data_IF_692142749622
#
_entry.id   IF_692142749622
#
_cell.length_a   1.000
_cell.length_b   1.000
_cell.length_c   1.000
_cell.angle_alpha   90.00
_cell.angle_beta   90.00
_cell.angle_gamma   90.00
#
_symmetry.space_group_name_H-M   'P 1'
#
loop_
_entity.id
_entity.type
_entity.pdbx_description
1 polymer ?
#
# COMPACT_ATOMS: atom_id res chain seq x y z
N UNK A 1 -32.78 -8.46 21.24
CA UNK A 1 -31.90 -6.49 21.21
C UNK A 1 -30.29 -7.24 20.59
N UNK A 2 -30.20 -7.09 19.11
CA UNK A 2 -29.34 -7.64 18.81
C UNK A 2 -28.19 -5.83 18.66
N UNK A 3 -27.39 -5.72 18.90
CA UNK A 3 -25.88 -4.23 19.08
C UNK A 3 -25.64 -4.84 17.73
N UNK A 4 -26.62 -4.01 16.61
CA UNK A 4 -25.48 -3.85 15.25
C UNK A 4 -24.79 -2.60 15.04
N UNK A 5 -23.36 -2.90 15.25
CA UNK A 5 -22.51 -2.60 14.48
C UNK A 5 -21.96 -1.25 14.52
N UNK A 6 -21.06 -0.60 15.52
CA UNK A 6 -20.33 0.76 15.14
C UNK A 6 -19.73 0.75 13.76
N UNK A 7 -19.82 1.41 12.49
CA UNK A 7 -18.99 1.28 11.81
C UNK A 7 -18.56 2.71 11.90
N UNK A 8 -17.11 2.91 12.15
CA UNK A 8 -16.98 3.80 12.44
C UNK A 8 -16.55 4.90 10.40
N UNK A 9 -17.26 5.07 10.31
CA UNK A 9 -17.09 6.37 9.84
C UNK A 9 -15.88 7.05 9.58
N UNK A 10 -14.61 6.92 9.29
CA UNK A 10 -13.76 7.50 8.15
C UNK A 10 -14.19 8.32 7.79
N UNK A 11 -14.32 10.16 8.03
CA UNK A 11 -14.73 10.81 6.57
C UNK A 11 -13.49 10.19 5.31
N UNK A 12 -14.06 9.65 4.44
CA UNK A 12 -13.20 9.84 3.49
C UNK A 12 -12.39 10.75 3.45
N UNK A 13 -10.75 10.59 3.13
CA UNK A 13 -10.55 11.63 2.02
C UNK A 13 -11.30 10.34 1.01
N UNK A 14 -12.18 10.97 -0.11
CA UNK A 14 -13.04 10.76 -0.79
C UNK A 14 -12.19 10.01 -1.96
N UNK A 15 -12.12 8.67 -1.88
CA UNK A 15 -11.19 7.64 -3.23
C UNK A 15 -10.92 7.98 -4.00
N UNK A 16 -11.90 9.42 -5.18
CA UNK A 16 -11.37 10.38 -6.13
C UNK A 16 -10.22 10.89 -5.38
N UNK A 17 -10.35 11.63 -4.18
CA UNK A 17 -8.81 12.41 -3.47
C UNK A 17 -7.44 11.27 -3.40
N UNK A 18 -7.86 10.10 -3.03
CA UNK A 18 -6.62 9.50 -2.61
C UNK A 18 -6.10 9.27 -4.16
N UNK A 19 -6.99 8.81 -5.32
CA UNK A 19 -6.61 8.64 -6.46
C UNK A 19 -5.53 9.63 -7.35
N UNK A 20 -6.64 11.14 -7.31
CA UNK A 20 -6.07 11.95 -7.47
C UNK A 20 -4.56 12.46 -7.05
N UNK A 21 -4.48 11.71 -5.93
CA UNK A 21 -3.17 12.21 -4.99
C UNK A 21 -1.66 10.56 -5.53
N UNK A 22 -2.22 9.79 -5.80
CA UNK A 22 -1.57 8.43 -6.19
C UNK A 22 -1.45 8.83 -8.24
N UNK A 23 -2.15 9.72 -8.91
CA UNK A 23 -1.52 9.92 -9.97
C UNK A 23 -0.49 11.42 -9.45
N UNK A 24 -0.69 12.03 -8.98
CA UNK A 24 0.17 13.14 -8.73
C UNK A 24 1.69 12.66 -8.50
N UNK A 25 1.54 11.66 -7.98
CA UNK A 25 3.17 10.87 -7.49
C UNK A 25 3.49 10.68 -8.59
N UNK A 26 3.19 10.32 -10.24
CA UNK A 26 3.98 10.43 -11.84
C UNK A 26 4.84 9.13 -11.11
N UNK A 27 4.61 7.71 -10.86
CA UNK A 27 5.32 6.76 -10.29
C UNK A 27 5.35 5.91 -11.63
N UNK A 28 6.88 5.73 -11.82
CA UNK A 28 7.53 4.89 -13.27
C UNK A 28 7.07 3.38 -12.89
N UNK A 29 5.59 2.79 -14.00
CA UNK A 29 5.08 1.97 -13.99
C UNK A 29 5.79 0.85 -14.18
N UNK A 30 6.81 0.87 -15.34
CA UNK A 30 7.64 0.16 -16.00
C UNK A 30 8.24 -0.58 -15.10
N UNK A 31 9.34 -0.04 -13.65
CA UNK A 31 9.53 -0.69 -13.06
C UNK A 31 9.11 -1.82 -12.26
N UNK A 32 7.80 -1.82 -11.90
CA UNK A 32 6.86 -2.84 -11.63
C UNK A 32 6.72 -3.97 -12.56
N UNK A 33 6.75 -3.89 -13.39
CA UNK A 33 7.09 -5.00 -14.51
C UNK A 33 7.91 -6.20 -14.75
N UNK A 34 9.11 -5.73 -14.07
CA UNK A 34 10.47 -6.03 -13.80
C UNK A 34 10.56 -6.64 -12.62
N UNK A 35 9.83 -6.95 -11.63
CA UNK A 35 9.59 -7.42 -10.28
C UNK A 35 8.92 -8.25 -10.24
N UNK A 36 9.49 -9.92 -10.37
CA UNK A 36 8.72 -10.77 -9.55
C UNK A 36 8.39 -10.46 -8.02
N UNK A 37 7.32 -10.42 -7.35
CA UNK A 37 7.53 -10.24 -5.87
C UNK A 37 8.00 -11.76 -5.36
N UNK A 38 9.65 -12.20 -4.80
CA UNK A 38 9.77 -13.34 -4.26
C UNK A 38 9.70 -13.09 -2.85
N UNK A 39 8.02 -12.66 -2.67
CA UNK A 39 7.54 -12.86 -1.28
C UNK A 39 7.30 -14.54 -0.76
N UNK A 40 8.03 -15.48 -0.13
CA UNK A 40 7.45 -16.44 0.43
C UNK A 40 6.72 -15.93 1.33
N UNK A 41 5.62 -16.22 1.41
CA UNK A 41 4.28 -15.91 2.50
C UNK A 41 3.79 -17.03 2.87
N UNK A 42 4.09 -17.38 4.29
CA UNK A 42 2.98 -18.75 4.82
C UNK A 42 2.19 -19.15 4.58
N UNK A 43 1.03 -17.86 4.61
CA UNK A 43 -0.71 -18.37 4.59
C UNK A 43 -0.72 -18.32 3.26
N UNK A 44 -1.58 -19.08 2.66
CA UNK A 44 -2.74 -18.59 1.02
C UNK A 44 -2.93 -17.44 1.49
N UNK A 45 -2.61 -16.71 0.04
CA UNK A 45 -3.13 -15.53 -0.32
C UNK A 45 -4.13 -15.71 -0.16
N UNK A 46 -4.62 -14.10 -0.11
CA UNK A 46 -6.07 -13.37 0.19
C UNK A 46 -6.74 -13.25 -1.49
N UNK A 47 -7.79 -14.31 -1.41
CA UNK A 47 -8.78 -13.65 -2.74
C UNK A 47 -8.99 -12.13 -2.74
N UNK A 48 -8.58 -11.41 -3.51
CA UNK A 48 -9.16 -9.65 -3.41
C UNK A 48 -9.56 -9.41 -4.98
N UNK A 49 -9.92 -10.38 -5.53
CA UNK A 49 -10.18 -9.58 -7.16
C UNK A 49 -11.72 -9.45 -7.15
N UNK A 50 -12.72 -9.80 -6.38
CA UNK A 50 -13.86 -9.29 -5.48
C UNK A 50 -14.56 -8.20 -5.18
N UNK A 51 -13.14 -7.47 -4.47
CA UNK A 51 -13.18 -6.74 -3.50
C UNK A 51 -13.01 -5.29 -3.85
N UNK A 52 -13.79 -4.07 -3.53
CA UNK A 52 -13.86 -2.93 -4.30
C UNK A 52 -12.56 -2.35 -4.54
N UNK A 53 -12.12 -1.68 -5.98
CA UNK A 53 -11.08 -1.00 -6.10
C UNK A 53 -9.81 -1.87 -6.48
N UNK A 54 -9.88 -3.02 -6.88
CA UNK A 54 -9.32 -3.94 -7.53
C UNK A 54 -8.99 -3.70 -8.59
N UNK A 55 -9.64 -3.41 -9.56
CA UNK A 55 -9.25 -2.56 -11.12
C UNK A 55 -8.46 -1.50 -10.94
N UNK A 56 -7.84 -1.02 -9.89
CA UNK A 56 -6.65 0.35 -9.78
C UNK A 56 -5.74 -0.59 -9.18
N UNK A 57 -5.24 -1.65 -8.80
CA UNK A 57 -4.27 -2.49 -8.52
C UNK A 57 -3.81 -2.43 -9.85
N UNK A 58 -2.23 -2.55 -10.07
CA UNK A 58 -1.55 -3.41 -11.15
C UNK A 58 -1.40 -4.93 -10.72
N UNK A 59 -1.47 -5.72 -11.67
CA UNK A 59 -1.69 -6.89 -11.39
C UNK A 59 -0.11 -7.51 -10.52
N UNK A 60 0.83 -7.45 -10.30
CA UNK A 60 1.94 -7.53 -9.38
C UNK A 60 1.55 -6.55 -8.15
N UNK A 61 0.94 -5.64 -8.23
CA UNK A 61 0.78 -4.92 -6.93
C UNK A 61 -0.65 -5.63 -6.34
N UNK A 62 -1.10 -6.22 -7.16
CA UNK A 62 -2.80 -6.94 -6.47
C UNK A 62 -1.89 -8.39 -6.27
N UNK A 63 -0.75 -9.17 -6.35
CA UNK A 63 -0.60 -9.95 -6.00
C UNK A 63 0.31 -10.17 -4.57
N UNK A 64 1.12 -8.75 -4.58
CA UNK A 64 1.76 -8.27 -3.27
C UNK A 64 0.21 -8.22 -2.00
N UNK A 65 -0.74 -7.33 -2.42
CA UNK A 65 -1.87 -7.55 -1.45
C UNK A 65 -2.54 -8.78 -1.50
N UNK A 66 -2.79 -9.40 -2.02
CA UNK A 66 -3.30 -10.37 -1.99
C UNK A 66 -2.39 -10.93 -0.79
N UNK A 67 -0.86 -11.25 -1.28
CA UNK A 67 0.10 -12.23 -0.45
C UNK A 67 -0.11 -11.07 1.23
N UNK A 68 -0.25 -10.30 1.08
CA UNK A 68 -0.03 -9.34 2.54
C UNK A 68 -1.65 -9.55 3.22
N UNK A 69 -2.38 -10.29 2.25
CA UNK A 69 -4.25 -10.13 2.86
C UNK A 69 -4.73 -9.08 3.56
N UNK A 70 -4.41 -7.66 2.34
CA UNK A 70 -4.72 -6.19 2.30
C UNK A 70 -5.56 -6.50 1.19
N UNK A 71 -6.92 -5.72 1.60
CA UNK A 71 -7.72 -5.06 0.90
C UNK A 71 -7.07 -3.98 0.02
N UNK A 72 -7.60 -3.77 -1.52
CA UNK A 72 -7.11 -2.88 -2.13
C UNK A 72 -6.76 -1.64 -1.89
N UNK A 73 -8.11 -0.92 -0.95
CA UNK A 73 -8.10 0.54 -0.54
C UNK A 73 -7.07 0.62 0.40
N UNK A 74 -6.29 -0.10 1.22
CA UNK A 74 -5.70 -0.49 2.00
C UNK A 74 -4.23 -0.12 1.60
N UNK A 75 -3.93 -0.92 0.83
CA UNK A 75 -2.97 -0.91 -0.15
C UNK A 75 -2.88 0.35 -0.38
N UNK A 76 -3.97 1.13 -2.05
CA UNK A 76 -3.50 2.16 -1.93
C UNK A 76 -3.39 3.10 -0.97
N UNK A 77 -3.62 3.21 0.08
CA UNK A 77 -3.87 4.08 1.54
C UNK A 77 -2.36 4.36 1.55
N UNK A 78 -1.89 2.88 1.39
CA UNK A 78 -0.24 2.44 2.57
C UNK A 78 0.83 2.79 1.15
N UNK A 79 0.34 2.75 -0.24
CA UNK A 79 1.11 3.34 -1.18
C UNK A 79 1.24 4.70 -1.13
N UNK A 80 -0.16 5.36 -1.28
CA UNK A 80 0.32 6.70 -0.80
C UNK A 80 0.83 7.25 -0.25
N UNK A 81 0.23 7.32 1.06
CA UNK A 81 1.23 7.35 2.79
C UNK A 81 2.85 7.34 2.40
N UNK A 82 3.26 6.15 2.03
CA UNK A 82 4.60 5.81 2.36
C UNK A 82 5.77 6.81 1.15
N UNK A 83 4.73 6.83 -0.28
CA UNK A 83 6.09 7.32 -1.51
C UNK A 83 5.75 8.67 -1.28
N UNK A 84 4.69 9.11 -0.56
CA UNK A 84 4.25 10.88 -0.41
C UNK A 84 5.21 11.27 0.86
N UNK A 85 5.39 10.22 1.65
CA UNK A 85 6.63 10.51 3.06
C UNK A 85 7.51 10.63 2.75
N UNK A 86 8.22 9.53 1.96
CA UNK A 86 9.57 9.21 1.81
C UNK A 86 9.87 10.56 0.50
N UNK A 87 9.50 10.75 -0.25
CA UNK A 87 9.38 12.20 -0.78
C UNK A 87 9.68 13.44 0.33
N UNK A 88 8.84 13.67 1.20
CA UNK A 88 9.07 14.61 1.70
C UNK A 88 10.30 14.82 2.81
N UNK A 89 10.85 13.12 3.03
CA UNK A 89 12.12 12.86 3.81
C UNK A 89 13.54 13.84 2.62
N UNK A 90 12.99 13.24 1.53
CA UNK A 90 14.40 12.95 0.91
C UNK A 90 14.55 14.94 0.46
N UNK A 91 13.26 15.50 0.50
CA UNK A 91 13.57 17.17 0.36
C UNK A 91 13.73 17.73 1.77
N UNK A 92 13.55 17.08 2.46
CA UNK A 92 14.39 17.64 4.10
C UNK A 92 15.86 17.42 4.06
N UNK A 93 16.40 15.90 3.47
CA UNK A 93 17.51 15.56 3.51
C UNK A 93 17.76 14.86 4.50
N UNK A 94 16.37 13.99 5.24
CA UNK A 94 16.07 13.17 6.22
C UNK A 94 16.51 11.60 5.39
N UNK A 95 16.82 11.03 5.87
CA UNK A 95 17.25 9.60 5.76
C UNK A 95 15.50 8.95 5.99
N UNK A 96 15.06 8.10 5.55
CA UNK A 96 13.52 7.14 5.74
C UNK A 96 14.20 5.86 5.63
N UNK A 97 13.76 5.17 6.74
CA UNK A 97 14.08 3.73 7.65
C UNK A 97 13.04 3.16 7.57
N UNK A 98 12.90 1.69 7.72
CA UNK A 98 11.52 0.85 7.38
C UNK A 98 11.41 1.02 9.08
N UNK A 99 11.75 1.30 10.42
CA UNK A 99 11.61 1.71 11.43
C UNK A 99 10.21 2.67 11.16
N UNK A 100 10.24 4.13 10.66
CA UNK A 100 9.54 5.19 10.14
C UNK A 100 8.33 4.95 9.72
N UNK A 101 8.15 3.66 8.02
CA UNK A 101 7.14 2.83 7.77
C UNK A 101 6.27 2.28 8.91
N UNK A 102 6.92 1.27 9.64
CA UNK A 102 6.29 0.44 10.44
C UNK A 102 4.87 1.70 11.83
N UNK A 103 5.23 2.67 11.72
CA UNK A 103 5.45 3.98 12.53
C UNK A 103 3.68 4.73 12.09
N UNK A 104 4.25 4.86 10.36
CA UNK A 104 3.11 5.52 9.47
C UNK A 104 1.70 4.62 9.23
N UNK A 105 2.11 3.26 9.19
CA UNK A 105 1.21 2.00 8.68
C UNK A 105 0.71 1.95 9.60
N UNK A 106 -0.80 2.42 9.86
CA UNK A 106 -1.49 2.14 10.87
C UNK A 106 -2.33 0.07 10.67
N UNK A 107 -1.11 -1.10 10.48
CA UNK A 107 -1.22 -2.21 10.02
C UNK A 107 -0.18 -2.96 10.49
N UNK A 108 -0.13 -4.15 10.87
CA UNK A 108 0.77 -4.86 11.15
C UNK A 108 2.14 -4.85 10.93
N UNK A 109 3.25 -4.63 11.55
CA UNK A 109 4.24 -4.66 11.49
C UNK A 109 5.31 -5.11 10.38
N UNK A 110 4.96 -6.52 10.42
CA UNK A 110 5.43 -7.42 9.30
C UNK A 110 4.93 -7.32 7.78
N UNK A 111 4.11 -6.97 7.78
CA UNK A 111 3.37 -5.83 6.24
C UNK A 111 3.04 -5.09 6.07
N UNK A 112 3.95 -4.46 7.20
CA UNK A 112 4.75 -2.53 6.97
C UNK A 112 6.10 -2.99 6.15
N UNK A 113 6.64 -3.61 6.79
CA UNK A 113 7.96 -4.18 6.65
C UNK A 113 8.02 -4.88 5.09
N UNK A 114 6.92 -5.58 4.64
CA UNK A 114 7.06 -6.16 3.01
C UNK A 114 6.46 -5.19 2.17
N UNK A 115 5.77 -4.27 2.37
CA UNK A 115 5.60 -3.17 1.57
C UNK A 115 6.73 -2.56 1.44
N UNK A 116 7.43 -2.19 2.65
CA UNK A 116 8.87 -1.30 2.25
C UNK A 116 9.81 -2.00 1.72
N UNK A 117 9.83 -3.26 1.73
CA UNK A 117 10.55 -4.07 0.93
C UNK A 117 10.19 -4.08 -0.44
N UNK A 118 9.27 -4.05 -1.11
CA UNK A 118 8.41 -4.19 -1.89
C UNK A 118 9.00 -2.73 -3.16
N UNK A 119 8.35 -1.80 -2.53
CA UNK A 119 8.80 -0.33 -2.74
C UNK A 119 9.91 -0.31 -2.89
N UNK A 120 10.96 -0.03 -2.29
CA UNK A 120 12.65 -0.11 -2.48
C UNK A 120 12.84 -1.06 -3.56
N UNK A 121 12.30 -2.29 -3.78
CA UNK A 121 12.77 -2.94 -5.15
C UNK A 121 12.42 -2.05 -6.71
N UNK A 122 10.73 -1.88 -6.11
CA UNK A 122 10.38 -1.07 -7.75
C UNK A 122 11.14 0.50 -7.64
N UNK A 123 11.66 0.93 -6.82
CA UNK A 123 12.77 2.02 -6.81
C UNK A 123 11.39 3.04 -6.63
N UNK A 124 10.52 3.24 -5.87
CA UNK A 124 9.54 4.00 -5.81
C UNK A 124 9.91 5.04 -4.62
N UNK A 125 10.94 4.64 -3.24
CA UNK A 125 11.05 4.86 -2.19
C UNK A 125 12.50 4.31 -1.99
#
# INVERSE_FOLDING_TARGET
MTKSFYKPSLPPIQFDELMKNIEKLKLDVISVHNTTPRTTWISKPLTIINLPYYEFLHPEEAHVASTLRLAPIKYLSAKYTLISTARKYYKKSFPFHKSDVQLLLRMDVNKASKLWEFFKKVKWI
#
